data_IF_357628798129
#
_entry.id   IF_357628798129
#
_cell.length_a   1.000
_cell.length_b   1.000
_cell.length_c   1.000
_cell.angle_alpha   90.00
_cell.angle_beta   90.00
_cell.angle_gamma   90.00
#
_symmetry.space_group_name_H-M   'P 1'
#
loop_
_entity.id
_entity.type
_entity.pdbx_description
1 polymer ?
#
# COMPACT_ATOMS: atom_id res chain seq x y z
N UNK A 1 22.96 -12.63 11.98
CA UNK A 1 21.93 -11.57 12.48
C UNK A 1 21.49 -12.58 13.81
N UNK A 2 21.50 -11.41 14.38
CA UNK A 2 21.21 -11.62 15.63
C UNK A 2 19.77 -11.53 16.09
N UNK A 3 19.05 -10.35 15.66
CA UNK A 3 17.73 -10.16 16.04
C UNK A 3 16.89 -10.79 15.50
N UNK A 4 15.95 -11.01 16.50
CA UNK A 4 14.54 -11.94 16.66
C UNK A 4 14.25 -11.35 15.57
N UNK A 5 14.63 -11.94 14.09
CA UNK A 5 13.38 -12.09 13.26
C UNK A 5 12.18 -11.33 12.81
N UNK A 6 11.02 -12.31 13.53
CA UNK A 6 9.62 -11.89 13.57
C UNK A 6 9.55 -10.88 13.67
N UNK A 7 10.49 -10.29 15.42
CA UNK A 7 9.86 -9.06 15.82
C UNK A 7 10.48 -8.03 14.88
N UNK A 8 11.41 -7.80 14.42
CA UNK A 8 12.50 -6.97 13.77
C UNK A 8 11.30 -6.56 12.03
N UNK A 9 10.95 -7.92 11.77
CA UNK A 9 10.35 -7.65 10.57
C UNK A 9 8.70 -6.85 10.60
N UNK A 10 8.20 -7.84 11.74
CA UNK A 10 6.70 -7.02 12.18
C UNK A 10 6.97 -5.81 12.59
N UNK A 11 8.17 -5.10 13.02
CA UNK A 11 8.26 -3.49 13.65
C UNK A 11 8.37 -2.89 12.41
N UNK A 12 9.38 -2.97 11.50
CA UNK A 12 9.70 -2.29 9.88
C UNK A 12 7.78 -2.47 9.20
N UNK A 13 7.48 -3.78 9.22
CA UNK A 13 6.63 -3.90 8.59
C UNK A 13 5.13 -2.71 9.18
N UNK A 14 5.30 -2.86 10.42
CA UNK A 14 4.09 -1.90 11.10
C UNK A 14 4.44 -0.41 11.03
N UNK A 15 5.96 0.11 10.86
CA UNK A 15 6.51 1.12 10.77
C UNK A 15 6.04 2.13 9.27
N UNK A 16 6.27 0.99 8.15
CA UNK A 16 6.20 0.89 7.11
C UNK A 16 4.43 1.32 6.73
N UNK A 17 3.10 0.73 7.45
CA UNK A 17 2.26 0.89 7.15
C UNK A 17 1.75 1.84 7.44
N UNK A 18 1.82 1.87 8.75
CA UNK A 18 1.22 3.42 9.59
C UNK A 18 1.90 4.54 8.90
N UNK A 19 2.99 4.86 8.66
CA UNK A 19 3.59 6.01 8.14
C UNK A 19 3.13 6.25 6.54
N UNK A 20 3.22 4.94 6.03
CA UNK A 20 1.94 5.28 4.25
C UNK A 20 0.34 5.39 4.57
N UNK A 21 -0.16 5.01 5.51
CA UNK A 21 -0.79 5.17 5.82
C UNK A 21 -1.46 6.61 6.26
N UNK A 22 -1.08 7.04 7.03
CA UNK A 22 -0.90 8.41 7.43
C UNK A 22 -0.64 9.58 6.11
N UNK A 23 0.00 9.23 5.21
CA UNK A 23 0.60 10.03 4.44
C UNK A 23 -1.06 9.57 3.05
N UNK A 24 -1.59 8.73 2.90
CA UNK A 24 -2.72 8.04 2.17
C UNK A 24 -3.48 9.73 3.04
N UNK A 25 -3.90 9.27 4.38
CA UNK A 25 -5.05 10.16 4.80
C UNK A 25 -4.66 11.62 4.34
N UNK A 26 -3.52 12.12 4.61
CA UNK A 26 -3.27 13.63 4.45
C UNK A 26 -3.54 13.91 3.36
N UNK A 27 -3.07 12.98 1.99
CA UNK A 27 -3.16 12.80 0.71
C UNK A 27 -4.88 12.80 0.33
N UNK A 28 -5.74 12.27 0.87
CA UNK A 28 -6.98 12.31 0.81
C UNK A 28 -7.90 13.50 0.94
N UNK A 29 -7.44 14.48 1.95
CA UNK A 29 -7.64 15.43 2.38
C UNK A 29 -7.09 17.00 1.52
N UNK A 30 -6.24 16.10 0.82
CA UNK A 30 -5.56 17.89 0.10
C UNK A 30 -6.40 17.42 -1.43
N UNK A 31 -6.24 15.96 -2.16
CA UNK A 31 -6.87 16.08 -3.31
C UNK A 31 -8.15 16.17 -3.43
N UNK A 32 -8.91 15.18 -2.70
CA UNK A 32 -10.66 15.20 -2.46
C UNK A 32 -10.86 14.42 -3.96
N UNK A 33 -10.44 13.78 -4.32
CA UNK A 33 -10.79 12.91 -5.64
C UNK A 33 -12.04 12.15 -5.41
N UNK A 34 -12.94 12.39 -5.49
CA UNK A 34 -14.33 11.45 -5.67
C UNK A 34 -13.96 10.11 -6.55
N UNK A 35 -14.57 8.74 -5.49
CA UNK A 35 -14.26 7.53 -6.04
C UNK A 35 -15.27 7.82 -7.90
N UNK A 36 -14.91 6.57 -8.54
CA UNK A 36 -15.68 6.49 -9.78
C UNK A 36 -17.14 5.82 -8.77
N UNK A 37 -18.13 6.59 -10.27
CA UNK A 37 -19.53 6.48 -9.88
C UNK A 37 -20.14 5.10 -9.60
N UNK A 38 -21.56 4.91 -9.74
CA UNK A 38 -22.37 4.19 -8.92
C UNK A 38 -22.16 3.00 -10.12
N UNK A 39 -21.47 2.70 -10.57
CA UNK A 39 -21.19 1.51 -11.55
C UNK A 39 -20.23 0.57 -10.06
N UNK A 40 -19.89 0.85 -9.00
CA UNK A 40 -18.66 0.39 -8.40
C UNK A 40 -19.59 -1.22 -7.74
N UNK A 41 -18.63 -1.75 -7.54
CA UNK A 41 -19.14 -3.46 -7.83
C UNK A 41 -19.02 -3.72 -5.78
N UNK A 42 -18.62 -2.79 -5.36
CA UNK A 42 -18.47 -3.03 -3.64
C UNK A 42 -18.62 -1.61 -2.91
N UNK A 43 -19.08 -1.54 -1.79
CA UNK A 43 -19.18 -0.25 -0.95
C UNK A 43 -18.25 0.00 -0.34
N UNK A 44 -17.49 1.39 -0.34
CA UNK A 44 -17.05 1.82 0.40
C UNK A 44 -16.66 2.72 1.47
N UNK A 45 -16.20 2.70 2.94
CA UNK A 45 -16.87 3.49 3.50
C UNK A 45 -16.00 4.93 3.98
N UNK A 46 -15.08 5.46 2.90
CA UNK A 46 -14.56 6.75 2.63
C UNK A 46 -15.15 7.04 1.49
N UNK A 47 -15.42 7.99 1.05
CA UNK A 47 -15.32 8.49 -0.02
C UNK A 47 -14.66 9.28 -1.31
N UNK A 48 -12.98 9.54 -0.59
CA UNK A 48 -12.17 9.57 -1.84
C UNK A 48 -11.17 8.83 -2.17
N UNK A 49 -11.41 8.91 -3.25
CA UNK A 49 -10.20 7.89 -3.90
C UNK A 49 -9.16 7.65 -3.58
N UNK A 50 -8.65 8.99 -4.33
CA UNK A 50 -6.87 9.33 -4.08
C UNK A 50 -6.25 9.57 -2.51
N UNK A 51 -5.19 8.78 -2.58
CA UNK A 51 -4.43 7.68 -3.58
C UNK A 51 -5.48 6.47 -2.70
N UNK A 52 -5.55 4.97 -3.33
CA UNK A 52 -5.27 4.13 -2.99
C UNK A 52 -4.94 3.63 -1.59
N UNK A 53 -5.82 3.44 -0.44
CA UNK A 53 -5.23 2.66 0.99
C UNK A 53 -4.95 1.18 0.60
N UNK A 54 -5.42 0.68 -0.24
CA UNK A 54 -5.68 -0.88 -0.24
C UNK A 54 -4.01 -1.08 -0.89
N UNK A 55 -4.15 -0.60 -2.03
CA UNK A 55 -2.75 -0.55 -2.75
C UNK A 55 -1.41 -0.57 -2.17
N UNK A 56 -1.59 0.93 -1.44
CA UNK A 56 -0.72 1.07 -0.56
C UNK A 56 -0.23 0.05 0.41
N UNK A 57 -1.27 -0.02 1.20
CA UNK A 57 -0.94 -1.40 2.22
C UNK A 57 -0.33 -2.97 1.49
N UNK A 58 -1.05 -2.71 0.62
CA UNK A 58 -0.78 -4.12 0.74
C UNK A 58 1.03 -4.07 0.18
N UNK A 59 0.96 -3.45 -0.72
CA UNK A 59 2.45 -3.59 -1.54
C UNK A 59 3.81 -2.58 -0.36
N UNK A 60 3.37 -1.98 0.45
CA UNK A 60 4.33 -1.56 2.04
C UNK A 60 4.34 -3.13 2.86
N UNK A 61 3.24 -3.57 2.76
CA UNK A 61 3.83 -5.15 3.78
C UNK A 61 4.42 -6.35 2.79
N UNK A 62 4.29 -6.39 1.15
CA UNK A 62 5.12 -7.13 0.83
C UNK A 62 6.05 -6.82 0.69
N UNK A 63 6.50 -5.67 0.51
CA UNK A 63 7.96 -4.88 0.16
C UNK A 63 8.74 -4.80 1.25
N UNK A 64 7.83 -5.13 2.23
CA UNK A 64 8.63 -5.23 3.79
C UNK A 64 9.34 -6.32 4.02
N UNK A 65 8.47 -7.81 4.01
CA UNK A 65 8.48 -8.87 3.86
C UNK A 65 9.56 -9.71 3.06
N UNK A 66 9.80 -8.87 1.76
CA UNK A 66 10.42 -9.33 0.66
C UNK A 66 11.98 -8.91 0.54
N UNK A 67 11.96 -7.97 1.31
CA UNK A 67 13.21 -7.13 1.61
C UNK A 67 13.96 -7.99 2.59
N UNK A 68 13.74 -8.85 3.40
CA UNK A 68 14.17 -9.76 4.66
C UNK A 68 13.94 -11.24 3.79
N UNK A 69 13.12 -11.80 3.17
CA UNK A 69 13.47 -12.70 2.51
C UNK A 69 12.85 -12.91 0.86
N UNK A 70 13.85 -11.89 0.11
CA UNK A 70 13.96 -11.89 -1.31
C UNK A 70 13.32 -13.46 -2.07
N UNK A 71 13.49 -14.44 -1.80
CA UNK A 71 12.38 -15.52 -2.63
C UNK A 71 11.31 -15.31 -2.37
N UNK A 72 11.21 -14.59 -1.66
CA UNK A 72 9.57 -14.61 -1.24
C UNK A 72 8.70 -12.84 -2.27
N UNK A 73 9.64 -12.46 -2.84
CA UNK A 73 9.17 -11.51 -4.00
C UNK A 73 8.56 -11.56 -4.81
N UNK A 74 8.63 -13.06 -5.57
CA UNK A 74 7.63 -13.23 -6.72
C UNK A 74 6.98 -13.67 -6.19
N UNK A 75 6.44 -13.94 -5.25
CA UNK A 75 5.59 -14.07 -5.07
C UNK A 75 4.57 -13.26 -4.44
N UNK A 76 5.19 -12.25 -3.50
CA UNK A 76 4.44 -11.27 -2.51
C UNK A 76 3.90 -9.81 -2.70
N UNK A 77 4.76 -9.77 -4.25
CA UNK A 77 4.94 -8.45 -4.66
C UNK A 77 4.06 -8.53 -5.72
N UNK A 78 3.95 -9.41 -6.61
CA UNK A 78 3.24 -9.25 -7.86
C UNK A 78 1.79 -9.55 -7.22
N UNK A 79 1.32 -10.26 -6.21
CA UNK A 79 0.11 -10.41 -5.85
C UNK A 79 -0.17 -9.23 -4.83
N UNK A 80 0.78 -8.60 -4.19
CA UNK A 80 0.37 -7.25 -3.73
C UNK A 80 -0.21 -5.96 -4.90
N UNK A 81 0.66 -5.86 -6.39
CA UNK A 81 0.26 -5.31 -7.65
C UNK A 81 -1.30 -5.94 -7.98
N UNK A 82 -1.69 -7.15 -8.13
CA UNK A 82 -2.57 -7.48 -8.46
C UNK A 82 -4.04 -6.71 -7.31
N UNK A 83 -3.79 -7.31 -5.79
CA UNK A 83 -4.76 -6.49 -4.93
C UNK A 83 -4.94 -5.26 -5.10
N UNK A 84 -4.06 -4.29 -5.63
CA UNK A 84 -4.55 -2.97 -6.07
C UNK A 84 -4.88 -2.54 -7.08
N UNK A 85 -4.80 -3.29 -8.52
CA UNK A 85 -5.62 -3.31 -9.61
C UNK A 85 -6.93 -3.59 -8.99
N UNK A 86 -6.93 -4.55 -8.74
CA UNK A 86 -8.54 -5.29 -8.43
C UNK A 86 -9.21 -3.79 -8.07
N UNK A 87 -8.90 -2.91 -7.52
CA UNK A 87 -9.48 -1.81 -6.80
C UNK A 87 -10.09 -1.32 -7.57
N UNK A 88 -9.72 -1.02 -9.04
CA UNK A 88 -9.75 -0.38 -10.23
C UNK A 88 -10.56 -1.70 -11.39
N UNK A 89 -10.41 -2.68 -11.13
CA UNK A 89 -11.31 -3.72 -11.48
C UNK A 89 -13.11 -3.54 -10.75
N UNK A 90 -13.09 -3.74 -9.57
CA UNK A 90 -13.83 -3.29 -8.60
C UNK A 90 -14.92 -1.92 -8.90
N UNK A 91 -14.01 -0.88 -9.70
CA UNK A 91 -15.13 0.37 -9.30
C UNK A 91 -15.00 1.61 -8.35
N UNK A 92 -13.81 1.12 -7.91
CA UNK A 92 -13.67 2.32 -6.70
C UNK A 92 -12.75 2.65 -6.65
N UNK A 93 -11.47 2.85 -7.62
CA UNK A 93 -10.18 3.32 -7.63
C UNK A 93 -10.58 3.76 -8.83
N UNK A 94 -9.65 4.76 -9.37
CA UNK A 94 -8.95 5.04 -11.21
C UNK A 94 -7.91 5.02 -10.68
N UNK A 95 -7.18 4.91 -12.24
CA UNK A 95 -5.93 3.75 -11.76
C UNK A 95 -4.59 4.59 -11.64
N UNK A 96 -4.68 6.05 -11.25
CA UNK A 96 -3.92 7.12 -10.67
C UNK A 96 -3.91 7.14 -9.09
N UNK A 97 -5.02 6.68 -8.65
CA UNK A 97 -5.08 6.20 -7.14
C UNK A 97 -4.29 5.19 -7.07
N UNK A 98 -4.19 3.91 -7.55
CA UNK A 98 -3.29 2.75 -7.56
C UNK A 98 -2.05 2.85 -7.38
N UNK A 99 -1.53 3.88 -8.65
CA UNK A 99 -0.48 4.02 -9.26
C UNK A 99 0.20 5.21 -7.89
N UNK A 100 -0.50 5.95 -7.39
CA UNK A 100 0.24 6.22 -6.28
C UNK A 100 0.35 6.10 -5.10
N UNK A 101 -0.70 5.42 -4.89
CA UNK A 101 -0.40 4.23 -3.52
C UNK A 101 0.61 3.19 -3.64
N UNK A 102 0.92 2.71 -4.91
CA UNK A 102 2.13 1.95 -4.99
C UNK A 102 3.56 2.81 -4.90
N UNK A 103 3.12 3.93 -5.60
CA UNK A 103 3.98 5.06 -5.41
C UNK A 103 4.74 5.22 -3.67
N UNK A 104 4.10 5.68 -2.72
CA UNK A 104 4.20 6.00 -1.76
C UNK A 104 4.53 4.57 -0.88
N UNK A 105 3.89 3.45 -1.14
CA UNK A 105 4.58 2.12 -0.20
C UNK A 105 5.77 2.16 -1.16
N UNK A 106 6.80 1.86 -2.11
CA UNK A 106 7.69 2.13 -2.56
C UNK A 106 8.99 3.09 -1.78
N UNK A 107 8.35 4.24 -1.87
CA UNK A 107 9.18 5.34 -0.79
C UNK A 107 9.65 5.51 0.78
N UNK A 108 7.63 4.22 1.25
CA UNK A 108 7.89 4.74 2.66
C UNK A 108 8.34 3.19 2.87
N UNK A 109 8.82 2.01 2.37
CA UNK A 109 9.55 1.10 2.64
C UNK A 109 11.11 1.37 2.07
N UNK A 110 11.43 1.99 1.47
CA UNK A 110 13.04 2.49 1.40
C UNK A 110 13.23 3.21 2.30
N UNK A 111 12.58 4.33 2.74
CA UNK A 111 12.52 4.79 3.61
C UNK A 111 12.56 4.28 5.38
N UNK A 112 11.89 3.62 5.85
CA UNK A 112 12.10 2.72 6.49
C UNK A 112 13.30 1.86 6.80
N UNK A 113 13.53 0.97 5.15
CA UNK A 113 14.75 0.59 5.17
C UNK A 113 16.27 1.08 5.52
N UNK A 114 15.98 2.54 5.35
CA UNK A 114 17.39 3.44 5.05
C UNK A 114 18.07 3.27 6.86
N UNK A 115 16.44 3.43 7.63
CA UNK A 115 16.47 4.30 9.03
C UNK A 115 16.94 2.62 9.76
N UNK A 116 16.93 1.83 8.96
CA UNK A 116 17.14 0.76 9.80
C UNK A 116 18.51 0.32 9.65
#
# INVERSE_FOLDING_TARGET
LVVPWPRAISIRAALALTISHLLVQALKRMVNRERPDATALIRCPDRFSFPSGHATAALAVALSYALTWPGLAPLLVPAAVLIGWSRVALGVHYPGDVLMGQVIALATVAGVAMMW
#
